data_IF_676010280324
#
_entry.id   IF_676010280324
#
_cell.length_a   1.000
_cell.length_b   1.000
_cell.length_c   1.000
_cell.angle_alpha   90.00
_cell.angle_beta   90.00
_cell.angle_gamma   90.00
#
_symmetry.space_group_name_H-M   'P 1'
#
loop_
_entity.id
_entity.type
_entity.pdbx_description
1 polymer ?
#
# COMPACT_ATOMS: atom_id res chain seq x y z
N UNK A 1 25.59 29.19 12.57
CA UNK A 1 25.07 28.73 10.88
C UNK A 1 25.08 27.42 10.37
N UNK A 2 26.32 26.20 10.78
CA UNK A 2 26.28 25.39 10.63
C UNK A 2 25.34 24.09 10.75
N UNK A 3 24.42 24.24 10.80
CA UNK A 3 23.65 22.55 11.58
C UNK A 3 22.73 22.50 10.67
N UNK A 4 22.19 23.39 9.96
CA UNK A 4 21.32 22.99 9.07
C UNK A 4 21.27 22.09 7.76
N UNK A 5 22.40 22.11 7.39
CA UNK A 5 22.69 21.59 5.92
C UNK A 5 23.60 19.72 6.85
N UNK A 6 23.91 19.79 7.78
CA UNK A 6 24.71 18.57 8.15
C UNK A 6 23.84 17.13 7.95
N UNK A 7 22.69 17.36 9.19
CA UNK A 7 21.66 16.28 8.89
C UNK A 7 21.33 15.77 7.20
N UNK A 8 20.96 16.18 6.31
CA UNK A 8 20.75 16.16 4.69
C UNK A 8 22.04 15.19 4.22
N UNK A 9 23.52 15.62 4.58
CA UNK A 9 24.49 15.09 3.82
C UNK A 9 24.95 14.44 5.14
N UNK A 10 24.98 13.91 6.16
CA UNK A 10 24.92 12.67 6.81
C UNK A 10 23.98 11.59 6.07
N UNK A 11 22.67 12.17 5.98
CA UNK A 11 22.15 10.85 5.26
C UNK A 11 22.36 10.28 4.51
N UNK A 12 22.78 11.71 3.00
CA UNK A 12 22.61 11.10 1.81
C UNK A 12 24.24 9.82 1.86
N UNK A 13 25.33 10.35 2.49
CA UNK A 13 26.54 9.59 2.46
C UNK A 13 25.89 7.97 3.30
N UNK A 14 25.37 8.31 4.19
CA UNK A 14 24.82 6.94 4.83
C UNK A 14 24.15 5.96 4.20
N UNK A 15 22.79 6.59 3.31
CA UNK A 15 22.77 6.25 2.30
C UNK A 15 23.31 5.54 1.09
N UNK A 16 24.39 6.14 0.33
CA UNK A 16 25.11 5.47 -0.49
C UNK A 16 26.17 4.56 0.10
N UNK A 17 26.50 4.54 1.20
CA UNK A 17 26.51 3.42 1.76
C UNK A 17 25.79 1.85 2.11
N UNK A 18 25.08 2.10 2.28
CA UNK A 18 23.73 1.07 2.84
C UNK A 18 23.18 0.38 1.31
N UNK A 19 22.81 1.87 0.45
CA UNK A 19 22.51 0.87 -0.96
C UNK A 19 24.22 0.31 -1.78
N UNK A 20 25.11 0.64 -1.74
CA UNK A 20 25.99 -0.31 -2.20
C UNK A 20 25.81 -2.04 -1.29
N UNK A 21 25.85 -1.80 0.09
CA UNK A 21 25.78 -3.33 0.80
C UNK A 21 25.03 -3.90 0.53
N UNK A 22 23.73 -3.29 0.48
CA UNK A 22 22.53 -3.80 -0.29
C UNK A 22 21.95 -4.51 -0.84
N UNK A 23 23.29 -4.10 -2.22
CA UNK A 23 23.02 -4.38 -3.49
C UNK A 23 23.77 -5.94 -3.53
N UNK A 24 25.40 -6.08 -2.84
CA UNK A 24 26.11 -6.70 -2.98
C UNK A 24 25.35 -8.24 -2.42
N UNK A 25 24.38 -7.49 -1.34
CA UNK A 25 23.85 -8.94 -0.32
C UNK A 25 22.35 -9.26 -0.85
N UNK A 26 21.97 -9.00 -1.93
CA UNK A 26 20.92 -8.91 -2.33
C UNK A 26 19.72 -8.67 -1.51
N UNK A 27 19.93 -8.19 -0.48
CA UNK A 27 18.61 -7.48 0.54
C UNK A 27 17.92 -6.52 0.35
N UNK A 28 16.65 -6.91 0.84
CA UNK A 28 15.68 -5.83 0.64
C UNK A 28 15.55 -5.23 2.08
N UNK A 29 15.49 -3.41 2.21
CA UNK A 29 15.78 -2.26 3.48
C UNK A 29 14.24 -1.63 3.14
N UNK A 30 13.63 -2.08 3.95
CA UNK A 30 12.01 -1.60 4.47
C UNK A 30 12.71 -0.33 5.65
N UNK A 31 12.23 0.84 4.88
CA UNK A 31 12.29 2.43 5.95
C UNK A 31 10.65 2.41 5.86
N UNK A 32 10.72 3.01 7.19
CA UNK A 32 9.32 3.34 7.91
C UNK A 32 9.03 4.85 8.05
N UNK A 33 8.30 5.40 7.65
CA UNK A 33 8.48 7.25 7.52
C UNK A 33 7.41 7.92 7.58
N UNK A 34 7.31 9.19 8.17
CA UNK A 34 5.57 9.76 8.36
C UNK A 34 5.85 10.25 7.62
N UNK A 35 4.28 10.64 7.08
CA UNK A 35 4.08 12.17 5.76
C UNK A 35 3.09 13.01 7.20
N UNK A 36 4.07 14.23 6.22
CA UNK A 36 3.85 15.38 7.19
C UNK A 36 3.05 16.42 6.32
N UNK A 37 2.40 17.33 7.00
CA UNK A 37 1.80 18.46 5.94
C UNK A 37 2.73 19.35 5.52
N UNK A 38 2.00 19.66 4.31
CA UNK A 38 2.98 20.48 3.52
C UNK A 38 2.96 22.07 3.21
N UNK A 39 2.80 22.70 4.45
CA UNK A 39 2.85 23.98 5.22
C UNK A 39 3.37 25.34 4.54
N UNK A 40 4.22 25.16 4.28
CA UNK A 40 5.55 25.71 3.42
C UNK A 40 5.12 26.21 2.04
N UNK A 41 4.34 25.97 1.77
CA UNK A 41 3.64 26.10 -0.33
C UNK A 41 3.26 27.54 0.09
N UNK A 42 3.34 28.63 -0.57
CA UNK A 42 2.94 29.91 -0.47
C UNK A 42 1.77 30.42 -1.79
N UNK A 43 2.06 28.64 -2.59
CA UNK A 43 0.67 28.77 -3.72
C UNK A 43 -0.32 28.24 -2.65
N UNK A 44 -1.79 28.44 -2.79
CA UNK A 44 -3.07 27.09 -2.54
C UNK A 44 -3.11 26.04 -3.67
N UNK A 45 -2.29 26.10 -4.88
CA UNK A 45 -2.66 25.17 -5.97
C UNK A 45 -1.79 24.46 -5.68
N UNK A 46 -0.42 24.71 -5.41
CA UNK A 46 0.48 23.32 -5.10
C UNK A 46 0.31 22.81 -3.85
N UNK A 47 -0.39 23.75 -2.79
CA UNK A 47 -0.83 22.26 -1.58
C UNK A 47 -1.71 21.87 -1.90
N UNK A 48 -2.57 22.07 -2.58
CA UNK A 48 -3.84 21.06 -3.44
C UNK A 48 -2.91 19.22 -3.95
N UNK A 49 -1.99 20.09 -5.01
CA UNK A 49 -1.38 19.09 -5.89
C UNK A 49 -0.19 18.12 -4.63
N UNK A 50 0.45 19.09 -4.04
CA UNK A 50 1.26 18.22 -2.94
C UNK A 50 1.26 18.44 -1.51
N UNK A 51 -0.02 17.91 -0.88
CA UNK A 51 -0.52 17.82 0.34
C UNK A 51 0.59 17.50 1.40
N UNK A 52 1.42 16.61 0.96
CA UNK A 52 2.05 15.56 2.00
C UNK A 52 3.70 15.63 1.50
N UNK A 53 4.74 16.47 2.74
CA UNK A 53 5.91 15.84 2.22
C UNK A 53 6.71 14.51 3.73
N UNK A 54 7.85 14.26 2.89
CA UNK A 54 8.42 13.36 3.95
C UNK A 54 9.91 13.74 4.13
N UNK A 55 10.19 13.97 5.79
CA UNK A 55 11.24 14.43 6.25
C UNK A 55 12.57 13.69 5.32
N UNK A 56 13.55 13.82 5.60
CA UNK A 56 14.99 13.24 5.06
C UNK A 56 15.41 13.62 4.03
N UNK A 57 14.85 14.56 3.56
CA UNK A 57 15.60 15.53 2.39
C UNK A 57 15.55 14.36 0.99
N UNK A 58 15.92 15.04 0.01
CA UNK A 58 16.31 14.60 -1.67
C UNK A 58 16.82 13.49 -1.70
N UNK A 59 17.31 13.11 -0.98
CA UNK A 59 18.71 11.73 -0.53
C UNK A 59 17.88 10.70 -0.38
N UNK A 60 16.90 10.64 0.71
CA UNK A 60 15.80 9.59 0.82
C UNK A 60 14.95 9.11 -0.86
N UNK A 61 14.81 10.41 -1.37
CA UNK A 61 13.47 10.26 -2.35
C UNK A 61 14.42 9.48 -3.39
N UNK A 62 15.85 9.62 -3.74
CA UNK A 62 16.25 9.41 -4.96
C UNK A 62 16.49 7.57 -4.90
N UNK A 63 16.99 7.44 -3.43
CA UNK A 63 17.36 6.00 -2.74
C UNK A 63 16.33 4.79 -3.04
N UNK A 64 15.17 5.25 -3.00
CA UNK A 64 13.98 4.48 -2.56
C UNK A 64 14.33 3.75 -4.58
N UNK A 65 14.16 2.54 -4.54
CA UNK A 65 13.32 1.64 -5.73
C UNK A 65 12.00 1.61 -6.07
N UNK A 66 10.80 1.42 -4.74
CA UNK A 66 9.60 1.56 -4.26
C UNK A 66 9.22 2.82 -3.18
N UNK A 67 8.18 3.37 -3.42
CA UNK A 67 7.87 4.46 -2.27
C UNK A 67 6.20 4.01 -2.16
N UNK A 68 6.02 3.85 -1.01
CA UNK A 68 4.16 3.64 -1.24
C UNK A 68 3.65 4.37 0.02
N UNK A 69 2.98 5.26 0.05
CA UNK A 69 2.08 6.30 1.09
C UNK A 69 0.80 5.74 1.51
N UNK A 70 1.01 5.19 2.60
CA UNK A 70 -0.29 4.89 3.21
C UNK A 70 -1.00 6.36 3.50
N UNK A 71 -2.68 6.46 3.64
CA UNK A 71 -3.17 7.56 3.73
C UNK A 71 -4.59 7.00 4.68
N UNK A 72 -5.54 7.61 5.61
CA UNK A 72 -6.82 7.32 5.81
C UNK A 72 -7.23 8.03 5.15
N UNK A 73 -8.40 7.05 4.83
CA UNK A 73 -9.36 8.10 4.24
C UNK A 73 -10.00 8.83 5.16
N UNK A 74 -10.87 9.85 4.21
CA UNK A 74 -11.48 10.88 5.23
C UNK A 74 -13.38 10.49 5.12
N UNK A 75 -13.83 10.42 5.86
CA UNK A 75 -14.94 10.15 6.10
C UNK A 75 -15.65 9.14 6.89
N UNK A 76 -17.19 9.34 7.50
CA UNK A 76 -17.44 8.58 8.51
C UNK A 76 -17.66 7.10 8.48
N UNK A 77 -17.69 6.66 6.67
CA UNK A 77 -17.74 5.43 6.42
C UNK A 77 -16.39 4.32 6.55
N UNK A 78 -15.77 5.40 6.55
CA UNK A 78 -14.06 4.66 6.55
C UNK A 78 -13.23 3.74 7.74
N UNK A 79 -14.59 4.33 9.06
CA UNK A 79 -14.04 3.82 9.97
C UNK A 79 -15.44 2.12 10.03
N UNK A 80 -14.59 1.35 10.69
CA UNK A 80 -14.99 0.06 11.21
C UNK A 80 -15.35 0.22 12.32
N UNK A 81 -17.00 0.06 12.58
CA UNK A 81 -17.37 0.21 13.77
C UNK A 81 -18.23 -1.47 14.25
N UNK A 82 -17.94 -1.67 15.45
CA UNK A 82 -18.58 -2.52 16.30
C UNK A 82 -19.83 -2.34 16.04
N UNK A 83 -20.72 -3.55 17.08
CA UNK A 83 -22.31 -3.92 16.92
C UNK A 83 -22.61 -2.16 18.30
N UNK A 84 -21.15 -2.20 19.00
CA UNK A 84 -22.06 -1.38 20.47
C UNK A 84 -21.67 -0.37 19.57
N UNK A 85 -21.19 0.29 18.35
CA UNK A 85 -20.87 1.63 17.54
C UNK A 85 -18.97 2.11 17.91
N UNK A 86 -18.22 1.22 18.54
CA UNK A 86 -16.80 1.68 18.50
C UNK A 86 -16.55 0.99 17.84
N UNK A 87 -15.32 2.36 17.66
CA UNK A 87 -14.31 1.80 15.99
C UNK A 87 -13.49 0.86 15.96
N UNK A 88 -13.16 0.01 15.71
CA UNK A 88 -12.38 -0.89 15.72
C UNK A 88 -11.12 -1.19 14.69
N UNK A 89 -11.61 -0.17 13.41
CA UNK A 89 -10.58 -0.64 12.31
C UNK A 89 -10.82 0.65 11.28
N UNK A 90 -10.07 1.12 10.58
CA UNK A 90 -10.52 2.17 9.25
C UNK A 90 -9.83 1.43 7.91
N UNK A 91 -10.28 1.66 7.06
CA UNK A 91 -10.20 1.41 5.49
C UNK A 91 -8.54 2.36 5.27
N UNK A 92 -7.86 1.97 4.50
CA UNK A 92 -6.61 2.51 4.43
C UNK A 92 -6.59 2.38 2.89
N UNK A 93 -6.24 3.72 2.83
CA UNK A 93 -5.58 3.92 0.77
C UNK A 93 -3.72 3.78 0.72
N UNK A 94 -3.33 2.60 0.37
CA UNK A 94 -2.22 2.61 -0.82
C UNK A 94 -1.81 3.16 -1.77
N UNK A 95 -1.47 4.05 -2.38
CA UNK A 95 -0.49 4.53 -3.13
C UNK A 95 0.69 4.43 -3.59
N UNK A 96 1.17 3.79 -4.80
CA UNK A 96 3.00 3.49 -5.22
C UNK A 96 3.10 4.82 -5.91
N UNK A 97 3.69 5.61 -5.05
CA UNK A 97 3.95 6.94 -5.69
C UNK A 97 5.28 7.11 -6.20
N UNK A 98 6.33 6.20 -6.31
CA UNK A 98 7.37 5.90 -6.84
C UNK A 98 7.79 4.62 -7.23
N UNK A 99 8.05 3.95 -8.55
CA UNK A 99 8.53 3.05 -8.56
C UNK A 99 9.73 2.89 -9.47
N UNK A 100 10.51 2.35 -9.61
CA UNK A 100 11.75 2.01 -10.47
C UNK A 100 11.50 1.06 -11.89
N UNK A 101 10.58 0.25 -11.14
CA UNK A 101 10.32 -0.80 -11.98
C UNK A 101 9.26 -0.47 -13.03
N UNK A 102 8.52 0.92 -13.12
CA UNK A 102 7.32 1.11 -13.98
C UNK A 102 5.99 1.10 -12.98
N UNK A 103 4.54 1.14 -13.36
CA UNK A 103 3.54 1.15 -12.57
C UNK A 103 3.28 2.57 -11.78
N UNK A 104 3.92 3.03 -11.92
CA UNK A 104 3.98 4.66 -10.76
C UNK A 104 2.04 4.75 -10.51
N UNK A 105 1.76 5.35 -9.59
CA UNK A 105 0.38 5.65 -9.33
C UNK A 105 -0.45 4.81 -9.13
N UNK A 106 -0.35 3.76 -8.66
CA UNK A 106 -1.54 2.60 -8.40
C UNK A 106 -2.00 2.60 -7.21
N UNK A 107 -3.08 2.65 -6.67
CA UNK A 107 -3.89 2.80 -5.90
C UNK A 107 -4.18 1.65 -5.48
N UNK A 108 -4.48 0.97 -4.06
CA UNK A 108 -5.17 -0.22 -3.65
C UNK A 108 -5.40 0.27 -2.39
N UNK A 109 -7.10 -0.13 -1.83
CA UNK A 109 -7.62 0.36 -0.75
C UNK A 109 -7.61 -1.16 0.05
N UNK A 110 -7.45 -1.18 1.67
CA UNK A 110 -7.29 -2.45 2.49
C UNK A 110 -7.99 -2.03 3.42
N UNK A 111 -8.81 -2.59 4.51
CA UNK A 111 -9.46 -2.44 5.65
C UNK A 111 -8.59 -3.10 6.36
N UNK A 112 -8.26 -2.47 7.90
CA UNK A 112 -7.16 -2.75 8.91
C UNK A 112 -7.95 -2.83 10.11
N UNK A 113 -8.29 -3.96 11.14
CA UNK A 113 -8.32 -3.43 12.45
C UNK A 113 -7.63 -3.75 13.46
N UNK A 114 -7.89 -2.89 14.30
CA UNK A 114 -7.15 -2.79 15.65
C UNK A 114 -7.43 -3.40 16.97
N UNK A 115 -8.69 -3.65 16.73
CA UNK A 115 -9.23 -4.31 17.91
C UNK A 115 -10.62 -5.38 17.36
N UNK A 116 -10.97 -6.38 18.28
CA UNK A 116 -11.90 -7.12 18.12
C UNK A 116 -11.30 -8.66 17.67
N UNK A 117 -11.64 -9.82 17.52
CA UNK A 117 -11.61 -11.47 17.46
C UNK A 117 -10.35 -11.31 15.99
N UNK A 118 -10.26 -10.58 15.50
CA UNK A 118 -9.86 -10.92 13.97
C UNK A 118 -8.63 -9.48 13.93
N UNK A 119 -7.71 -9.15 15.01
CA UNK A 119 -6.92 -8.13 14.91
C UNK A 119 -6.20 -8.11 12.99
N UNK A 120 -6.03 -7.16 12.42
CA UNK A 120 -5.11 -7.11 11.54
C UNK A 120 -5.37 -6.43 10.35
N UNK A 121 -4.62 -6.79 8.50
CA UNK A 121 -5.46 -6.11 7.73
C UNK A 121 -6.58 -7.42 7.24
N UNK A 122 -7.47 -7.45 7.08
CA UNK A 122 -8.43 -7.46 6.15
C UNK A 122 -8.21 -8.47 4.67
N UNK A 123 -7.36 -9.60 4.61
CA UNK A 123 -6.72 -9.38 3.89
C UNK A 123 -7.65 -10.38 2.09
N UNK A 124 -8.73 -10.64 2.80
CA UNK A 124 -9.37 -11.87 1.82
C UNK A 124 -10.41 -10.76 1.07
N UNK A 125 -10.88 -9.27 1.89
CA UNK A 125 -11.93 -8.46 1.33
C UNK A 125 -11.30 -7.05 0.12
N UNK A 126 -9.34 -7.39 0.78
CA UNK A 126 -8.96 -6.73 -0.41
C UNK A 126 -8.44 -8.00 -1.77
N UNK A 127 -8.13 -8.37 -1.56
CA UNK A 127 -8.15 -9.64 -2.06
C UNK A 127 -8.79 -9.94 -3.53
N UNK A 128 -10.22 -10.01 -2.55
CA UNK A 128 -11.51 -10.38 -3.80
C UNK A 128 -11.51 -9.08 -3.91
N UNK A 129 -11.42 -7.91 -4.06
CA UNK A 129 -11.98 -6.73 -4.57
C UNK A 129 -10.51 -6.69 -5.78
N UNK A 130 -9.30 -6.83 -5.07
CA UNK A 130 -8.75 -6.80 -6.03
C UNK A 130 -8.77 -8.38 -7.80
N UNK A 131 -9.00 -9.34 -7.18
CA UNK A 131 -9.76 -10.55 -8.29
C UNK A 131 -10.69 -10.05 -9.05
N UNK A 132 -11.66 -8.97 -8.62
CA UNK A 132 -13.08 -8.52 -9.10
C UNK A 132 -12.60 -7.54 -10.36
N UNK A 133 -11.17 -6.49 -9.78
CA UNK A 133 -10.91 -5.51 -10.89
C UNK A 133 -9.80 -6.49 -11.88
N UNK A 134 -9.49 -7.65 -11.78
CA UNK A 134 -9.03 -8.05 -12.61
C UNK A 134 -10.37 -8.88 -13.95
N UNK A 135 -9.38 -8.86 -15.03
CA UNK A 135 -9.92 -10.04 -15.97
C UNK A 135 -10.17 -11.13 -15.82
N UNK A 136 -9.86 -11.57 -14.75
CA UNK A 136 -9.70 -13.08 -14.63
C UNK A 136 -10.93 -13.95 -14.22
N UNK A 137 -12.15 -12.97 -13.34
CA UNK A 137 -13.70 -13.27 -12.72
C UNK A 137 -14.47 -12.91 -14.03
N UNK A 138 -14.83 -14.09 -13.92
CA UNK A 138 -16.37 -14.31 -14.61
C UNK A 138 -17.35 -13.75 -13.37
N UNK A 139 -18.64 -12.88 -13.93
CA UNK A 139 -19.74 -12.83 -13.03
C UNK A 139 -20.61 -13.36 -13.50
N UNK A 140 -21.39 -13.98 -12.79
CA UNK A 140 -23.17 -14.31 -13.42
C UNK A 140 -23.73 -14.34 -12.00
N UNK A 141 -24.20 -13.60 -12.13
CA UNK A 141 -25.29 -12.59 -10.98
C UNK A 141 -24.58 -12.57 -9.29
N UNK A 142 -24.95 -13.27 -8.41
CA UNK A 142 -23.91 -13.52 -7.72
C UNK A 142 -22.81 -13.97 -7.36
N UNK A 143 -22.64 -14.86 -8.15
CA UNK A 143 -21.67 -16.34 -8.64
C UNK A 143 -20.64 -15.52 -9.32
N UNK A 144 -19.56 -16.02 -8.70
CA UNK A 144 -18.26 -15.66 -9.49
C UNK A 144 -17.49 -17.30 -9.61
N UNK A 145 -17.20 -16.81 -10.95
CA UNK A 145 -15.82 -17.84 -11.22
C UNK A 145 -14.44 -17.33 -11.92
N UNK A 146 -13.54 -17.85 -11.01
CA UNK A 146 -12.19 -17.78 -11.47
C UNK A 146 -11.66 -18.08 -12.39
N UNK A 147 -10.87 -17.21 -13.58
CA UNK A 147 -10.57 -18.78 -14.87
C UNK A 147 -9.62 -19.60 -14.60
N UNK A 148 -9.45 -20.52 -15.28
CA UNK A 148 -8.52 -21.72 -14.36
C UNK A 148 -9.19 -22.41 -13.55
N UNK A 149 -10.19 -22.34 -12.52
CA UNK A 149 -10.89 -23.07 -11.88
C UNK A 149 -12.25 -23.25 -11.78
N UNK A 150 -13.19 -24.09 -12.14
CA UNK A 150 -14.47 -24.57 -12.36
C UNK A 150 -15.35 -24.51 -11.27
N UNK A 151 -14.68 -24.10 -10.00
CA UNK A 151 -15.67 -23.72 -8.38
C UNK A 151 -16.47 -22.52 -8.74
N UNK A 152 -17.55 -22.06 -8.57
CA UNK A 152 -18.21 -20.85 -8.41
C UNK A 152 -18.15 -20.90 -7.17
N UNK A 153 -18.27 -19.41 -6.90
CA UNK A 153 -18.24 -18.89 -5.45
C UNK A 153 -19.00 -17.51 -5.23
N UNK A 154 -19.64 -17.40 -4.35
CA UNK A 154 -20.46 -16.14 -3.58
C UNK A 154 -18.94 -14.98 -2.71
N UNK A 155 -19.39 -13.94 -2.74
CA UNK A 155 -18.72 -13.06 -2.29
C UNK A 155 -18.08 -13.84 -0.43
N UNK A 156 -19.32 -13.75 -0.12
CA UNK A 156 -19.46 -14.58 1.24
C UNK A 156 -18.75 -15.92 1.89
N UNK A 157 -18.71 -16.62 0.91
CA UNK A 157 -17.77 -17.62 0.80
C UNK A 157 -16.37 -17.66 0.35
N UNK A 158 -16.01 -16.80 -0.21
CA UNK A 158 -14.42 -16.75 -0.72
C UNK A 158 -13.49 -16.49 0.75
N UNK A 159 -13.92 -16.03 1.94
CA UNK A 159 -12.91 -16.61 2.81
C UNK A 159 -12.55 -17.85 3.27
N UNK A 160 -13.68 -18.88 2.59
CA UNK A 160 -13.85 -20.17 3.21
C UNK A 160 -12.45 -21.00 2.37
N UNK A 161 -12.67 -20.44 0.93
CA UNK A 161 -12.27 -21.24 -0.41
C UNK A 161 -10.23 -20.67 0.17
N UNK A 162 -9.77 -19.38 0.48
CA UNK A 162 -8.61 -19.06 0.97
C UNK A 162 -7.71 -20.14 1.48
N UNK A 163 -7.60 -21.37 2.27
CA UNK A 163 -6.79 -21.61 3.40
C UNK A 163 -6.45 -23.10 2.15
N UNK A 164 -7.28 -23.15 1.17
CA UNK A 164 -6.59 -24.18 -0.07
C UNK A 164 -6.18 -23.32 -1.20
N UNK A 165 -6.17 -22.33 -1.47
CA UNK A 165 -6.02 -21.85 -2.69
C UNK A 165 -4.88 -20.83 -2.48
N UNK A 166 -3.89 -20.41 -1.33
CA UNK A 166 -2.99 -20.01 -1.04
C UNK A 166 -1.65 -20.12 -1.93
N UNK A 167 -1.62 -21.65 -2.23
CA UNK A 167 -0.54 -22.58 -3.10
C UNK A 167 -0.55 -22.42 -4.64
N UNK A 168 -1.99 -21.80 -4.78
CA UNK A 168 -2.34 -21.75 -6.36
C UNK A 168 -2.26 -20.11 -6.72
N UNK A 169 -3.11 -19.21 -5.91
CA UNK A 169 -3.02 -17.91 -6.23
C UNK A 169 -1.47 -17.30 -6.19
N UNK A 170 -0.61 -17.33 -6.73
CA UNK A 170 0.51 -16.56 -7.62
C UNK A 170 -0.23 -15.36 -8.29
N UNK A 171 -0.27 -14.45 -7.88
CA UNK A 171 -0.64 -13.39 -8.76
C UNK A 171 0.81 -13.60 -9.85
N UNK A 172 0.09 -13.49 -11.24
CA UNK A 172 0.90 -13.65 -12.13
C UNK A 172 1.85 -12.18 -11.59
N UNK A 173 3.28 -12.58 -11.73
CA UNK A 173 4.29 -11.25 -11.76
C UNK A 173 3.82 -10.86 -13.62
N UNK A 174 3.06 -9.71 -13.39
CA UNK A 174 3.35 -8.71 -14.28
C UNK A 174 4.51 -8.29 -15.10
N UNK A 175 5.20 -9.39 -15.58
CA UNK A 175 6.10 -8.99 -16.67
C UNK A 175 5.39 -8.42 -18.24
N UNK A 176 5.30 -7.08 -17.87
CA UNK A 176 5.08 -6.31 -19.12
C UNK A 176 6.59 -5.92 -19.48
N UNK A 177 6.95 -7.27 -21.24
CA UNK A 177 7.91 -6.72 -21.81
C UNK A 177 7.88 -5.36 -22.22
#
# INVERSE_FOLDING_TARGET
QSSMAQKPRVLSLGMQKLLTALSKTQSTFLVLNQLKTNINVNNPMMMLSQPWFTPGGKAIIYAYSLRIWLTGLKGKKTFIEDDNGYRIGSEVKSKLEKSKFGTQGRVCNFKILWAGDNVGIMNDESLLTAIKSSDRLTNSGAWFTLQGHDTKFQAATFPKLMPVSYTHLTLPTIYSV
#
